data_IF_971710658079
#
_entry.id   IF_971710658079
#
_cell.length_a   1.000
_cell.length_b   1.000
_cell.length_c   1.000
_cell.angle_alpha   90.00
_cell.angle_beta   90.00
_cell.angle_gamma   90.00
#
_symmetry.space_group_name_H-M   'P 1'
#
loop_
_entity.id
_entity.type
_entity.pdbx_description
1 polymer ?
#
# COMPACT_ATOMS: atom_id res chain seq x y z
N UNK A 1 -9.12 2.99 19.17
CA UNK A 1 -9.32 1.44 20.24
C UNK A 1 -9.71 0.56 18.79
N UNK A 2 -8.44 0.02 18.49
CA UNK A 2 -8.48 -1.34 17.58
C UNK A 2 -9.13 -2.80 18.60
N UNK A 3 -10.11 -3.19 17.80
CA UNK A 3 -10.77 -4.49 18.04
C UNK A 3 -9.67 -5.92 17.93
N UNK A 4 -9.89 -6.59 19.15
CA UNK A 4 -9.01 -7.96 18.88
C UNK A 4 -9.01 -8.17 17.68
N UNK A 5 -10.32 -8.48 16.70
CA UNK A 5 -10.31 -8.78 15.54
C UNK A 5 -9.34 -8.30 14.10
N UNK A 6 -9.68 -7.30 14.43
CA UNK A 6 -8.61 -5.79 13.40
C UNK A 6 -7.04 -6.06 13.79
N UNK A 7 -6.81 -6.40 14.74
CA UNK A 7 -5.02 -6.96 15.40
C UNK A 7 -5.07 -7.97 15.08
N UNK A 8 -5.73 -8.81 15.02
CA UNK A 8 -5.28 -10.41 14.43
C UNK A 8 -5.36 -10.31 13.15
N UNK A 9 -6.73 -9.64 12.72
CA UNK A 9 -6.23 -9.18 11.07
C UNK A 9 -4.85 -8.99 10.11
N UNK A 10 -4.25 -8.14 11.06
CA UNK A 10 -3.56 -7.33 10.75
C UNK A 10 -2.05 -8.17 10.62
N UNK A 11 -2.15 -8.84 11.98
CA UNK A 11 -1.11 -9.96 12.34
C UNK A 11 -1.38 -11.09 11.17
N UNK A 12 -2.31 -11.30 10.78
CA UNK A 12 -2.45 -12.93 9.77
C UNK A 12 -2.06 -12.27 8.24
N UNK A 13 -2.48 -10.93 8.12
CA UNK A 13 -2.11 -10.37 6.16
C UNK A 13 -0.30 -10.34 6.60
N UNK A 14 -0.07 -9.67 7.70
CA UNK A 14 1.94 -9.30 8.25
C UNK A 14 2.65 -10.78 7.63
N UNK A 15 1.81 -11.82 8.73
CA UNK A 15 2.84 -12.86 8.21
C UNK A 15 2.56 -13.67 7.08
N UNK A 16 1.28 -13.72 6.46
CA UNK A 16 0.91 -14.17 5.31
C UNK A 16 2.23 -13.61 3.95
N UNK A 17 2.42 -12.13 3.80
CA UNK A 17 3.64 -11.25 3.43
C UNK A 17 4.52 -12.01 3.81
N UNK A 18 5.04 -12.23 4.79
CA UNK A 18 6.20 -12.75 5.68
C UNK A 18 6.59 -13.95 5.09
N UNK A 19 5.58 -14.53 5.19
CA UNK A 19 6.04 -16.11 4.75
C UNK A 19 6.09 -16.01 3.12
N UNK A 20 5.62 -15.43 2.82
CA UNK A 20 5.32 -15.73 0.87
C UNK A 20 6.35 -14.67 0.15
N UNK A 21 6.92 -14.08 0.71
CA UNK A 21 7.89 -12.92 -0.14
C UNK A 21 9.16 -13.10 0.63
N UNK A 22 10.23 -12.47 -0.31
CA UNK A 22 12.16 -12.05 0.30
C UNK A 22 11.54 -10.73 0.60
N UNK A 23 10.61 -9.47 0.54
CA UNK A 23 10.87 -8.62 0.74
C UNK A 23 11.38 -8.26 2.35
N UNK A 24 11.93 -7.34 2.22
CA UNK A 24 12.79 -6.58 3.67
C UNK A 24 11.65 -6.11 4.32
N UNK A 25 10.98 -6.01 5.55
CA UNK A 25 9.49 -5.58 5.76
C UNK A 25 10.16 -5.76 8.05
N UNK A 26 9.54 -5.64 8.80
CA UNK A 26 9.47 -5.46 10.30
C UNK A 26 8.78 -6.79 9.94
N UNK A 27 9.53 -7.73 11.11
CA UNK A 27 9.00 -8.77 11.32
C UNK A 27 7.69 -9.35 12.01
N UNK A 28 6.71 -10.22 12.30
CA UNK A 28 5.97 -10.23 13.05
C UNK A 28 6.36 -11.13 14.44
N UNK A 29 6.29 -10.29 16.03
CA UNK A 29 6.67 -10.72 16.86
C UNK A 29 5.54 -11.91 17.59
N UNK A 30 4.79 -10.72 17.75
CA UNK A 30 3.13 -11.49 18.57
C UNK A 30 2.42 -10.37 18.64
N UNK A 31 1.02 -11.06 19.26
CA UNK A 31 -0.09 -10.57 19.45
C UNK A 31 -0.49 -10.88 20.73
N UNK A 32 -0.50 -9.13 21.87
CA UNK A 32 -0.56 -8.85 22.93
C UNK A 32 -1.37 -8.20 23.67
N UNK A 33 -1.52 -8.38 24.74
CA UNK A 33 -2.40 -7.17 25.42
C UNK A 33 -1.30 -6.22 25.87
N UNK A 34 -1.28 -4.73 25.77
CA UNK A 34 -0.17 -3.75 26.35
C UNK A 34 -1.72 -2.82 27.14
N UNK A 35 -1.30 -2.65 28.50
CA UNK A 35 -2.40 -1.80 29.10
C UNK A 35 -3.53 -2.17 28.74
N UNK A 36 -4.36 -3.31 28.50
CA UNK A 36 -5.83 -4.09 28.52
C UNK A 36 -6.30 -3.56 27.06
N UNK A 37 -5.09 -3.06 26.36
CA UNK A 37 -5.25 -3.07 24.91
C UNK A 37 -4.37 -4.15 23.61
N UNK A 38 -5.23 -4.62 22.59
CA UNK A 38 -4.82 -5.69 21.95
C UNK A 38 -3.75 -4.56 21.50
N UNK A 39 -2.32 -5.51 20.95
CA UNK A 39 -1.50 -4.73 20.49
C UNK A 39 -0.69 -5.55 19.63
N UNK A 40 -0.09 -5.55 18.07
CA UNK A 40 0.49 -6.32 17.35
C UNK A 40 2.10 -5.96 17.83
N UNK A 41 3.06 -6.78 17.87
CA UNK A 41 4.53 -6.26 18.15
C UNK A 41 5.07 -6.47 16.98
N UNK A 42 5.91 -6.08 16.57
CA UNK A 42 7.12 -6.27 15.36
C UNK A 42 8.35 -6.09 16.07
N UNK A 43 9.39 -6.48 14.89
CA UNK A 43 10.49 -5.96 15.01
C UNK A 43 10.90 -4.24 14.76
N UNK A 44 11.69 -4.17 15.60
CA UNK A 44 11.96 -2.61 15.23
C UNK A 44 12.85 -2.27 14.02
N UNK A 45 12.55 -1.19 13.14
CA UNK A 45 13.62 -1.12 12.33
C UNK A 45 14.00 -0.03 12.63
N UNK A 46 15.54 0.05 13.33
CA UNK A 46 16.23 1.38 13.15
C UNK A 46 16.74 1.80 12.07
N UNK A 47 16.28 3.14 11.64
CA UNK A 47 16.81 4.26 10.22
C UNK A 47 15.53 5.33 9.86
N UNK A 48 15.57 6.00 8.97
CA UNK A 48 14.72 7.42 8.71
C UNK A 48 13.68 6.69 7.76
N UNK A 49 12.69 7.35 8.23
CA UNK A 49 11.59 6.84 6.99
C UNK A 49 11.61 7.89 5.74
N UNK A 50 11.15 7.72 4.82
CA UNK A 50 11.46 7.99 3.12
C UNK A 50 10.83 9.56 3.45
N UNK A 51 9.64 9.79 3.47
CA UNK A 51 9.34 10.87 3.62
C UNK A 51 10.03 11.84 4.62
N UNK A 52 10.91 11.57 5.46
CA UNK A 52 11.12 12.66 6.26
C UNK A 52 12.94 12.76 5.48
N UNK A 53 13.17 11.88 4.87
CA UNK A 53 14.53 12.57 3.50
C UNK A 53 14.06 13.32 2.79
N UNK A 54 12.80 12.77 2.04
CA UNK A 54 12.48 13.56 1.33
C UNK A 54 12.47 15.01 1.81
N UNK A 55 11.57 15.18 3.16
CA UNK A 55 11.68 16.69 3.46
C UNK A 55 12.92 17.54 3.82
N UNK A 56 13.89 16.71 4.36
CA UNK A 56 15.24 16.77 4.63
C UNK A 56 16.21 17.33 3.79
N UNK A 57 16.10 16.69 2.71
CA UNK A 57 16.59 16.91 0.96
C UNK A 57 16.22 16.70 -0.17
N UNK A 58 15.20 18.16 -0.42
CA UNK A 58 14.45 18.66 -1.38
C UNK A 58 15.48 17.70 -2.74
N UNK A 59 16.48 18.64 -2.39
CA UNK A 59 17.56 18.63 -3.88
C UNK A 59 17.73 16.95 -4.26
N UNK A 60 17.46 15.72 -3.52
CA UNK A 60 17.26 14.47 -3.82
C UNK A 60 15.93 14.29 -4.16
N UNK A 61 14.80 14.77 -4.14
CA UNK A 61 13.32 14.43 -4.25
C UNK A 61 13.60 13.30 -5.37
N UNK A 62 13.88 13.75 -6.69
CA UNK A 62 14.04 12.99 -7.52
C UNK A 62 14.55 11.26 -7.40
N UNK A 63 15.65 11.32 -6.94
CA UNK A 63 16.46 10.26 -6.57
C UNK A 63 15.46 9.34 -5.47
N UNK A 64 15.26 10.08 -4.33
CA UNK A 64 14.28 9.42 -3.47
C UNK A 64 12.48 8.55 -4.35
N UNK A 65 12.42 9.83 -5.19
CA UNK A 65 10.98 8.82 -6.16
C UNK A 65 11.15 7.99 -6.75
N UNK A 66 12.81 7.54 -7.57
CA UNK A 66 12.87 6.84 -7.86
C UNK A 66 13.26 5.71 -7.14
N UNK A 67 13.73 5.73 -6.39
CA UNK A 67 13.54 4.63 -4.82
C UNK A 67 11.97 4.01 -5.41
N UNK A 68 11.55 5.04 -4.49
CA UNK A 68 9.90 4.92 -3.75
C UNK A 68 9.10 4.11 -4.51
N UNK A 69 9.32 4.17 -6.01
CA UNK A 69 8.58 3.69 -7.28
C UNK A 69 9.54 2.20 -7.77
N UNK A 70 10.80 2.23 -7.73
CA UNK A 70 11.22 0.66 -7.55
C UNK A 70 10.80 -0.34 -6.72
N UNK A 71 10.91 0.50 -5.38
CA UNK A 71 10.27 -0.21 -4.22
C UNK A 71 8.89 -0.80 -4.47
N UNK A 72 7.56 0.26 -4.89
CA UNK A 72 6.60 -0.39 -5.10
C UNK A 72 6.17 -1.75 -6.00
N UNK A 73 7.10 -1.40 -7.45
CA UNK A 73 7.32 -2.43 -8.43
C UNK A 73 8.19 -3.79 -8.09
N UNK A 74 9.03 -3.56 -6.93
CA UNK A 74 9.28 -4.90 -6.54
C UNK A 74 8.04 -5.47 -5.65
N UNK A 75 7.59 -5.11 -5.03
CA UNK A 75 5.99 -5.66 -4.34
C UNK A 75 5.71 -5.97 -5.29
N UNK A 76 4.82 -5.23 -5.90
CA UNK A 76 3.93 -5.28 -7.19
C UNK A 76 4.40 -6.53 -8.23
N UNK A 77 5.79 -6.83 -7.97
CA UNK A 77 6.24 -8.49 -8.87
C UNK A 77 6.14 -9.69 -7.88
N UNK A 78 5.75 -9.75 -6.58
CA UNK A 78 5.12 -10.64 -5.89
C UNK A 78 3.78 -11.24 -6.09
N UNK A 79 3.83 -12.33 -5.74
CA UNK A 79 2.69 -13.04 -5.42
C UNK A 79 2.11 -13.56 -3.86
N UNK A 80 0.86 -13.43 -3.35
CA UNK A 80 0.58 -13.68 -1.87
C UNK A 80 -0.76 -14.14 -1.84
N UNK A 81 -1.12 -15.50 -2.58
CA UNK A 81 -2.33 -16.08 -3.03
C UNK A 81 -3.44 -16.67 -1.60
N UNK A 82 -2.86 -16.22 -0.71
CA UNK A 82 -3.67 -16.38 0.56
C UNK A 82 -3.88 -14.98 1.32
N UNK A 83 -3.75 -13.93 0.79
CA UNK A 83 -4.15 -12.96 0.70
C UNK A 83 -5.20 -12.84 0.89
N UNK A 84 -6.13 -12.25 0.91
CA UNK A 84 -7.75 -11.46 0.51
C UNK A 84 -7.85 -10.84 -1.26
N UNK A 85 -8.66 -10.94 -1.59
CA UNK A 85 -8.38 -10.15 -3.06
C UNK A 85 -8.96 -8.59 -2.82
N UNK A 86 -8.43 -7.54 -3.75
CA UNK A 86 -8.43 -6.40 -3.70
C UNK A 86 -10.15 -6.29 -3.69
N UNK A 87 -9.99 -7.06 -5.02
CA UNK A 87 -11.61 -6.78 -5.60
C UNK A 87 -12.62 -7.05 -4.54
N UNK A 88 -12.78 -7.71 -3.99
CA UNK A 88 -13.70 -8.42 -2.43
C UNK A 88 -13.60 -7.55 -1.94
N UNK A 89 -12.56 -7.15 -1.32
CA UNK A 89 -12.57 -5.64 -0.27
C UNK A 89 -13.22 -4.39 -0.45
N UNK A 90 -13.18 -4.10 -1.85
CA UNK A 90 -14.01 -2.71 -1.91
C UNK A 90 -15.05 -2.92 -2.53
N UNK A 91 -15.42 -4.22 -3.15
CA UNK A 91 -17.06 -4.74 -3.06
C UNK A 91 -17.57 -4.53 -1.38
N UNK A 92 -17.24 -5.08 -0.62
CA UNK A 92 -17.83 -4.98 0.66
C UNK A 92 -17.78 -3.37 1.76
N UNK A 93 -16.46 -2.78 1.47
CA UNK A 93 -16.54 -1.63 1.59
C UNK A 93 -17.60 -0.17 0.37
N UNK A 94 -18.01 -0.56 -0.74
CA UNK A 94 -18.96 -0.30 -1.46
C UNK A 94 -20.42 -0.84 -0.59
N UNK A 95 -20.47 -1.93 -0.20
CA UNK A 95 -21.52 -2.23 0.26
C UNK A 95 -21.83 -1.40 1.51
N UNK A 96 -21.10 -1.47 1.99
CA UNK A 96 -20.95 -0.32 3.89
C UNK A 96 -20.74 0.79 3.32
N UNK A 97 -20.30 1.58 2.65
CA UNK A 97 -20.21 2.95 2.62
C UNK A 97 -21.56 3.33 2.36
N UNK A 98 -21.69 5.07 3.14
CA UNK A 98 -23.09 5.48 3.00
C UNK A 98 -23.14 6.81 1.73
N UNK A 99 -23.54 5.88 0.94
CA UNK A 99 -23.81 6.65 -0.38
C UNK A 99 -24.95 5.92 -0.82
N UNK A 100 -25.55 6.75 -2.09
CA UNK A 100 -26.73 6.48 -2.61
C UNK A 100 -26.81 5.33 -2.74
N UNK A 101 -27.70 4.80 -3.50
CA UNK A 101 -28.05 3.31 -3.95
C UNK A 101 -27.98 3.12 -5.52
N UNK A 102 -27.74 4.68 -6.38
CA UNK A 102 -27.26 4.62 -7.74
C UNK A 102 -26.08 4.64 -8.19
N UNK A 103 -25.36 5.40 -6.85
CA UNK A 103 -23.71 5.67 -6.84
C UNK A 103 -23.32 4.37 -6.67
N UNK A 104 -23.80 3.52 -5.42
CA UNK A 104 -23.38 2.45 -5.20
C UNK A 104 -23.72 0.88 -6.05
N UNK A 105 -24.39 1.53 -7.42
CA UNK A 105 -25.00 0.08 -8.22
C UNK A 105 -23.60 0.59 -8.98
N UNK A 106 -23.90 1.71 -10.05
CA UNK A 106 -22.85 2.21 -10.75
C UNK A 106 -21.16 1.68 -10.30
N UNK A 107 -20.49 2.00 -8.91
CA UNK A 107 -19.36 1.74 -8.49
C UNK A 107 -19.20 0.02 -8.39
N UNK A 108 -20.48 -0.64 -8.03
CA UNK A 108 -20.28 -2.04 -8.17
C UNK A 108 -19.98 -2.69 -9.43
N UNK A 109 -20.82 -2.09 -10.37
CA UNK A 109 -20.76 -2.61 -11.80
C UNK A 109 -19.27 -1.97 -12.03
N UNK A 110 -18.71 -1.38 -12.12
CA UNK A 110 -17.59 -0.89 -12.72
C UNK A 110 -16.03 -1.54 -11.96
N UNK A 111 -16.41 -1.85 -10.60
CA UNK A 111 -15.81 -2.74 -9.93
C UNK A 111 -15.61 -4.46 -10.79
N UNK A 112 -17.06 -5.04 -10.97
CA UNK A 112 -17.32 -6.03 -11.24
C UNK A 112 -16.55 -6.16 -13.06
N UNK A 113 -16.45 -5.17 -13.64
CA UNK A 113 -16.01 -5.33 -15.04
C UNK A 113 -14.32 -5.13 -15.08
N UNK A 114 -13.95 -4.74 -13.66
CA UNK A 114 -12.08 -4.79 -13.55
C UNK A 114 -11.62 -6.51 -13.77
N UNK A 115 -11.04 -6.72 -14.46
CA UNK A 115 -10.13 -7.86 -14.55
C UNK A 115 -9.36 -8.27 -12.90
N UNK A 116 -9.52 -9.45 -13.31
CA UNK A 116 -8.70 -9.94 -11.62
C UNK A 116 -7.62 -10.46 -12.02
N UNK A 117 -6.37 -9.54 -10.99
CA UNK A 117 -5.08 -9.64 -10.92
C UNK A 117 -4.66 -10.10 -9.63
N UNK A 118 -3.18 -10.75 -9.12
CA UNK A 118 -2.66 -11.59 -8.26
C UNK A 118 -1.40 -10.94 -8.40
N UNK A 119 -1.65 -9.40 -8.16
CA UNK A 119 -0.38 -8.92 -7.68
C UNK A 119 -0.61 -8.98 -6.03
N UNK A 120 0.87 -8.82 -5.27
CA UNK A 120 1.36 -7.93 -4.20
C UNK A 120 0.80 -6.51 -4.37
N UNK A 121 -0.41 -5.56 -3.54
CA UNK A 121 -0.51 -4.93 -3.18
C UNK A 121 -0.35 -3.93 -1.73
N UNK A 122 -0.03 -3.39 -1.37
CA UNK A 122 0.73 -2.92 -0.10
C UNK A 122 -0.89 -2.42 0.15
N UNK A 123 -1.61 -1.60 -0.85
CA UNK A 123 -2.95 -1.08 -0.16
C UNK A 123 -2.87 0.33 0.57
N UNK A 124 -1.53 0.66 1.24
CA UNK A 124 -1.02 1.91 1.96
C UNK A 124 0.04 2.73 1.51
N UNK A 125 0.47 2.10 0.31
CA UNK A 125 2.01 2.56 0.12
C UNK A 125 2.32 3.94 -0.39
N UNK A 126 3.08 4.25 0.71
CA UNK A 126 3.57 6.03 0.97
C UNK A 126 4.68 6.23 1.18
N UNK A 127 5.26 7.29 1.47
CA UNK A 127 7.21 7.20 2.01
C UNK A 127 7.36 7.60 3.31
N UNK A 128 6.24 7.36 4.00
CA UNK A 128 6.12 7.43 5.99
C UNK A 128 6.63 5.62 5.88
N UNK A 129 5.94 4.86 5.00
CA UNK A 129 5.95 3.49 5.02
C UNK A 129 7.09 2.63 4.79
N UNK A 130 8.71 3.22 4.31
CA UNK A 130 9.54 3.14 4.06
C UNK A 130 10.52 3.77 4.80
N UNK A 131 11.46 2.64 5.37
CA UNK A 131 12.73 2.98 6.51
C UNK A 131 13.57 2.78 5.40
N UNK A 132 14.54 3.85 5.61
CA UNK A 132 15.65 3.89 4.88
C UNK A 132 16.67 3.78 6.39
N UNK A 133 18.00 2.85 5.75
CA UNK A 133 18.86 2.46 6.80
C UNK A 133 20.04 3.50 6.23
N UNK A 134 21.33 3.80 7.19
CA UNK A 134 22.03 4.43 6.78
C UNK A 134 22.95 3.49 6.07
N UNK A 135 23.09 2.17 5.91
CA UNK A 135 23.64 1.50 4.88
C UNK A 135 23.11 1.49 3.39
N UNK A 136 22.28 2.03 3.37
CA UNK A 136 21.06 2.09 2.17
C UNK A 136 20.33 0.52 1.67
N UNK A 137 19.92 0.24 2.88
CA UNK A 137 18.97 -0.47 2.91
C UNK A 137 17.93 0.04 3.19
N UNK A 138 16.62 -0.75 2.98
CA UNK A 138 15.21 0.00 2.91
C UNK A 138 14.22 -1.09 3.66
N UNK A 139 13.34 -1.34 4.73
CA UNK A 139 12.45 -1.98 4.88
C UNK A 139 10.88 -1.59 4.69
N UNK A 140 10.23 -2.41 4.64
CA UNK A 140 8.89 -2.12 4.29
C UNK A 140 7.73 -2.07 5.58
N UNK A 141 7.24 -1.17 6.14
CA UNK A 141 6.43 -1.21 7.44
C UNK A 141 4.40 -1.48 6.81
N UNK A 142 3.69 -1.50 7.67
CA UNK A 142 2.50 -1.55 8.07
C UNK A 142 1.46 -1.89 6.62
N UNK A 143 1.58 -3.23 6.82
CA UNK A 143 0.95 -4.13 5.61
C UNK A 143 -0.58 -4.72 5.99
N UNK A 144 -1.04 -3.60 7.48
CA UNK A 144 -1.88 -4.07 7.40
C UNK A 144 -3.41 -4.14 6.58
N UNK A 145 -3.21 -3.22 5.54
CA UNK A 145 -3.81 -3.15 4.09
C UNK A 145 -3.58 -3.76 2.82
N UNK A 146 -2.48 -5.21 2.87
CA UNK A 146 -1.82 -6.00 1.79
C UNK A 146 -3.27 -6.79 1.73
N UNK A 147 -3.44 -6.80 0.08
CA UNK A 147 -4.26 -7.56 -0.62
C UNK A 147 -3.38 -8.27 -1.80
N UNK A 148 -4.17 -9.33 -2.48
CA UNK A 148 -3.72 -9.32 -3.92
C UNK A 148 -4.68 -9.27 -5.06
N UNK A 149 -4.60 -8.18 -6.05
CA UNK A 149 -5.18 -7.44 -6.55
C UNK A 149 -4.34 -6.74 -8.08
N UNK A 150 -5.37 -5.68 -8.13
CA UNK A 150 -4.59 -5.39 -9.24
C UNK A 150 -3.38 -3.80 -9.16
N UNK A 151 -2.48 -4.24 -10.22
CA UNK A 151 -0.71 -3.11 -9.39
C UNK A 151 -1.89 -1.31 -9.63
N UNK A 152 -2.39 -1.14 -10.85
CA UNK A 152 -2.91 0.06 -11.12
C UNK A 152 -4.03 0.21 -10.33
N UNK A 153 -4.35 -0.39 -8.90
CA UNK A 153 -5.42 0.00 -7.97
C UNK A 153 -4.56 0.57 -6.91
N UNK A 154 -3.87 0.19 -6.54
CA UNK A 154 -2.65 -0.01 -5.76
C UNK A 154 -1.65 1.25 -5.94
N UNK A 155 -1.25 1.48 -7.16
CA UNK A 155 -0.82 2.87 -7.56
C UNK A 155 -1.77 4.05 -7.70
N UNK A 156 -2.94 4.05 -8.24
CA UNK A 156 -3.76 4.95 -7.78
C UNK A 156 -4.10 5.23 -6.87
N UNK A 157 -4.10 4.42 -5.38
CA UNK A 157 -4.06 4.87 -4.13
C UNK A 157 -3.01 5.55 -3.60
N UNK A 158 -1.92 5.19 -4.37
CA UNK A 158 -0.21 5.85 -4.10
C UNK A 158 -0.63 7.69 -4.51
N UNK A 159 -0.90 7.97 -5.70
CA UNK A 159 -1.19 8.66 -6.23
C UNK A 159 -2.18 9.72 -5.04
N UNK A 160 -3.09 9.14 -5.12
CA UNK A 160 -4.32 9.80 -4.18
C UNK A 160 -3.66 10.54 -2.68
N UNK A 161 -2.98 9.74 -2.33
CA UNK A 161 -2.29 9.96 -0.79
C UNK A 161 -1.19 11.22 -1.63
N UNK A 162 -0.48 11.30 -1.91
CA UNK A 162 0.12 12.54 -2.51
C UNK A 162 -0.77 13.47 -2.50
N UNK A 163 -1.82 13.47 -3.13
CA UNK A 163 -2.69 14.45 -3.93
C UNK A 163 -3.25 15.29 -2.60
N UNK A 164 -4.22 14.03 -2.08
CA UNK A 164 -4.95 14.72 -0.27
C UNK A 164 -3.54 15.45 0.85
N UNK A 165 -2.36 14.77 0.49
CA UNK A 165 -1.45 15.42 1.21
C UNK A 165 -1.25 16.88 0.86
N UNK A 166 -1.76 17.40 -0.34
CA UNK A 166 -1.30 18.49 -0.58
C UNK A 166 0.02 18.69 -1.43
N UNK A 167 0.36 17.59 -2.12
CA UNK A 167 1.49 17.31 -3.01
C UNK A 167 1.47 16.96 -4.23
N UNK A 168 0.34 17.82 -4.98
CA UNK A 168 0.27 17.33 -6.26
C UNK A 168 1.02 17.47 -7.31
N UNK A 169 2.33 18.32 -7.07
CA UNK A 169 3.34 17.85 -8.53
C UNK A 169 3.88 16.66 -7.99
N UNK A 170 4.17 16.46 -6.55
CA UNK A 170 4.71 15.09 -6.54
C UNK A 170 3.99 13.90 -6.84
N UNK A 171 2.81 14.10 -6.75
CA UNK A 171 1.57 13.37 -7.34
C UNK A 171 1.86 12.91 -8.82
N UNK A 172 2.07 13.71 -9.56
CA UNK A 172 2.05 13.63 -11.32
C UNK A 172 3.53 13.15 -11.44
N UNK A 173 4.76 13.49 -10.54
CA UNK A 173 5.93 13.59 -10.90
C UNK A 173 6.09 11.43 -10.93
N UNK A 174 5.65 11.41 -9.48
CA UNK A 174 4.97 9.50 -9.30
C UNK A 174 4.38 9.11 -10.16
N UNK A 175 3.31 9.51 -10.63
CA UNK A 175 2.37 8.62 -11.50
C UNK A 175 3.18 8.71 -13.13
N UNK A 176 3.61 9.65 -13.10
CA UNK A 176 4.77 9.57 -14.85
C UNK A 176 5.77 8.56 -14.64
N UNK A 177 6.57 8.76 -13.52
CA UNK A 177 7.47 7.76 -13.72
C UNK A 177 7.14 6.39 -13.19
N UNK A 178 6.38 5.89 -12.37
CA UNK A 178 5.61 5.18 -12.01
C UNK A 178 5.21 4.31 -13.47
N UNK A 179 4.06 5.05 -14.44
CA UNK A 179 4.00 4.47 -15.75
C UNK A 179 4.81 4.21 -16.89
N UNK A 180 6.25 4.83 -16.76
CA UNK A 180 7.20 4.67 -17.82
C UNK A 180 7.88 3.37 -16.85
N UNK A 181 8.51 3.55 -15.67
CA UNK A 181 8.63 1.98 -15.16
C UNK A 181 8.10 0.95 -15.33
N UNK A 182 6.87 1.18 -15.26
CA UNK A 182 5.87 -0.76 -15.14
C UNK A 182 5.63 -0.93 -16.45
N UNK A 183 5.59 0.05 -17.18
CA UNK A 183 4.69 -0.22 -18.65
C UNK A 183 3.10 -0.12 -18.69
N UNK A 184 2.58 0.60 -17.61
CA UNK A 184 1.07 0.43 -17.02
C UNK A 184 0.63 1.90 -17.84
N UNK A 185 -0.90 1.31 -18.18
CA UNK A 185 -1.02 3.21 -18.96
C UNK A 185 -1.59 3.78 -17.50
N UNK A 186 -1.43 5.08 -18.22
CA UNK A 186 -1.65 6.25 -17.00
C UNK A 186 -3.19 6.17 -16.72
N UNK A 187 -3.90 6.36 -18.03
CA UNK A 187 -5.66 5.96 -18.49
C UNK A 187 -5.82 4.74 -17.56
N UNK A 188 -5.13 3.61 -17.53
CA UNK A 188 -5.76 2.20 -16.53
C UNK A 188 -5.56 2.74 -14.76
N UNK A 189 -4.58 3.22 -14.29
CA UNK A 189 -4.25 3.83 -12.71
C UNK A 189 -5.42 4.76 -12.69
N UNK A 190 -5.91 6.17 -13.48
CA UNK A 190 -6.45 7.05 -12.94
C UNK A 190 -8.12 6.84 -13.10
N UNK A 191 -8.53 5.17 -13.20
CA UNK A 191 -9.68 4.86 -13.45
C UNK A 191 -10.28 4.30 -12.28
N UNK A 192 -9.17 4.29 -11.47
CA UNK A 192 -9.37 3.50 -9.78
C UNK A 192 -9.36 5.16 -8.84
N UNK A 193 -8.80 6.18 -9.51
CA UNK A 193 -8.90 7.65 -9.01
C UNK A 193 -10.20 7.83 -8.78
N UNK A 194 -10.90 8.46 -7.51
CA UNK A 194 -11.88 9.00 -7.44
C UNK A 194 -12.63 9.94 -9.02
#
# INVERSE_FOLDING_TARGET
NYSKAAILNEALIQSRVEESTDLKMSRLIEVTKINNRWALVTEFIEGTPLDVLMREHPEKEDEYLNLFVDIQLEIMSKKVPTLNRLKDKYRRKLTEADIDDTTRYELLQRLEGTKNHDKLCHGDFNPSNVIMKENGEYYIIDWAHATQGNASADAAKTFLLFSVGGQTELAEKYLNLFTEKSGLEKRGIQRWVP
#
